data_IF_690770253891
#
_entry.id   IF_690770253891
#
_cell.length_a   1.000
_cell.length_b   1.000
_cell.length_c   1.000
_cell.angle_alpha   90.00
_cell.angle_beta   90.00
_cell.angle_gamma   90.00
#
_symmetry.space_group_name_H-M   'P 1'
#
loop_
_entity.id
_entity.type
_entity.pdbx_description
1 polymer ?
#
# COMPACT_ATOMS: atom_id res chain seq x y z
N UNK A 1 -19.77 3.33 -10.06
CA UNK A 1 -20.15 4.79 -9.60
C UNK A 1 -19.17 5.78 -9.96
N UNK A 2 -18.77 6.46 -10.59
CA UNK A 2 -18.29 7.76 -11.11
C UNK A 2 -17.54 8.27 -10.25
N UNK A 3 -16.33 8.44 -9.95
CA UNK A 3 -15.61 8.52 -9.13
C UNK A 3 -16.07 10.59 -9.10
N UNK A 4 -16.03 11.23 -8.39
CA UNK A 4 -15.94 12.81 -8.40
C UNK A 4 -14.87 13.05 -7.96
N UNK A 5 -14.64 13.40 -9.67
CA UNK A 5 -13.04 13.83 -10.00
C UNK A 5 -12.58 15.18 -9.50
N UNK A 6 -13.33 15.89 -9.32
CA UNK A 6 -13.15 17.33 -9.41
C UNK A 6 -12.60 18.23 -7.83
N UNK A 7 -13.16 17.41 -7.03
CA UNK A 7 -12.91 17.50 -5.62
C UNK A 7 -11.53 17.04 -5.11
N UNK A 8 -11.15 16.06 -5.68
CA UNK A 8 -9.64 15.19 -5.05
C UNK A 8 -8.84 15.99 -5.97
N UNK A 9 -8.92 16.34 -6.80
CA UNK A 9 -7.34 17.05 -7.68
C UNK A 9 -7.06 18.35 -7.50
N UNK A 10 -8.25 19.07 -7.19
CA UNK A 10 -8.05 20.19 -6.02
C UNK A 10 -6.98 20.69 -4.73
N UNK A 11 -7.73 19.34 -4.44
CA UNK A 11 -7.30 19.23 -2.65
C UNK A 11 -5.34 18.88 -2.99
N UNK A 12 -5.40 17.48 -4.27
CA UNK A 12 -3.81 17.86 -4.36
C UNK A 12 -2.76 18.58 -4.75
N UNK A 13 -3.92 19.01 -6.17
CA UNK A 13 -3.39 20.23 -6.58
C UNK A 13 -2.84 21.59 -5.13
N UNK A 14 -3.67 21.53 -4.48
CA UNK A 14 -3.32 22.74 -3.24
C UNK A 14 -2.14 22.13 -2.31
N UNK A 15 -2.44 20.92 -1.74
CA UNK A 15 -1.13 20.62 -1.08
C UNK A 15 0.22 20.35 -1.86
N UNK A 16 0.54 19.76 -3.23
CA UNK A 16 1.76 20.39 -4.18
C UNK A 16 2.20 21.28 -3.88
N UNK A 17 0.89 22.61 -4.19
CA UNK A 17 1.48 23.87 -4.44
C UNK A 17 1.94 24.47 -2.88
N UNK A 18 1.60 23.71 -1.49
CA UNK A 18 2.17 24.09 -0.22
C UNK A 18 3.40 23.52 0.32
N UNK A 19 4.03 22.46 -0.83
CA UNK A 19 4.95 22.22 -0.44
C UNK A 19 4.93 20.29 0.36
N UNK A 20 3.46 19.81 0.51
CA UNK A 20 3.95 18.62 1.08
C UNK A 20 4.27 17.58 0.22
N UNK A 21 4.71 16.35 1.01
CA UNK A 21 5.52 15.55 0.39
C UNK A 21 4.30 14.83 0.34
N UNK A 22 3.42 13.89 0.91
CA UNK A 22 2.19 13.45 0.72
C UNK A 22 0.77 14.49 0.49
N UNK A 23 0.36 13.76 -1.03
CA UNK A 23 -0.27 14.51 -1.55
C UNK A 23 -1.84 14.13 -1.22
N UNK A 24 -2.11 12.71 -0.62
CA UNK A 24 -3.25 12.49 -0.57
C UNK A 24 -3.43 12.71 1.29
N UNK A 25 -5.17 12.32 1.74
CA UNK A 25 -5.16 12.10 2.92
C UNK A 25 -6.00 10.63 3.55
N UNK A 26 -5.97 9.77 4.15
CA UNK A 26 -6.82 9.08 4.51
C UNK A 26 -8.77 9.51 4.66
N UNK A 27 -8.91 10.68 4.96
CA UNK A 27 -10.33 10.89 4.38
C UNK A 27 -10.73 11.59 3.01
N UNK A 28 -9.13 11.57 2.08
CA UNK A 28 -9.65 12.31 0.76
C UNK A 28 -10.90 11.62 0.09
N UNK A 29 -11.89 12.39 -0.59
CA UNK A 29 -13.10 11.78 -1.31
C UNK A 29 -13.12 10.75 -2.17
N UNK A 30 -11.34 10.54 -2.88
CA UNK A 30 -11.31 9.63 -3.60
C UNK A 30 -11.11 8.14 -3.14
N UNK A 31 -10.91 8.20 -2.00
CA UNK A 31 -10.86 6.81 -1.11
C UNK A 31 -12.03 6.30 -0.34
N UNK A 32 -13.07 7.16 -0.76
CA UNK A 32 -14.42 6.54 0.68
C UNK A 32 -15.33 4.97 -0.24
N UNK A 33 -14.94 5.19 -1.28
CA UNK A 33 -15.67 3.57 -2.08
C UNK A 33 -14.51 2.45 -1.08
N UNK A 34 -12.92 2.79 -1.55
CA UNK A 34 -12.27 2.00 -1.16
C UNK A 34 -12.44 1.74 0.04
N UNK A 35 -11.92 2.54 1.30
CA UNK A 35 -12.19 2.39 2.31
C UNK A 35 -13.21 1.76 2.97
N UNK A 36 -14.42 1.94 2.26
CA UNK A 36 -15.81 1.25 2.77
C UNK A 36 -15.43 0.00 2.29
N UNK A 37 -15.14 -0.38 1.03
CA UNK A 37 -14.61 -1.93 0.79
C UNK A 37 -13.70 -2.68 1.84
N UNK A 38 -12.65 -2.07 1.91
CA UNK A 38 -11.30 -2.44 3.10
C UNK A 38 -12.25 -2.61 4.20
N UNK A 39 -13.00 -1.64 4.72
CA UNK A 39 -13.46 -2.02 6.15
C UNK A 39 -14.20 -3.00 6.40
N UNK A 40 -15.03 -3.87 5.47
CA UNK A 40 -15.51 -5.38 4.78
C UNK A 40 -15.55 -6.47 4.53
N UNK A 41 -13.88 -6.28 4.71
CA UNK A 41 -13.08 -7.22 4.08
C UNK A 41 -12.19 -7.80 5.22
N UNK A 42 -12.33 -9.29 4.79
CA UNK A 42 -11.50 -10.28 5.59
C UNK A 42 -9.98 -9.86 5.83
N UNK A 43 -9.52 -9.85 7.10
CA UNK A 43 -8.04 -9.72 7.22
C UNK A 43 -7.06 -10.27 6.42
N UNK A 44 -7.28 -11.74 5.72
CA UNK A 44 -6.40 -12.78 4.62
C UNK A 44 -6.43 -12.00 3.55
N UNK A 45 -7.96 -11.21 3.09
CA UNK A 45 -8.10 -10.89 1.53
C UNK A 45 -6.55 -9.45 1.69
N UNK A 46 -6.82 -8.89 2.58
CA UNK A 46 -6.37 -7.44 2.79
C UNK A 46 -5.04 -7.87 2.69
N UNK A 47 -4.32 -8.55 3.72
CA UNK A 47 -2.81 -8.93 3.74
C UNK A 47 -2.43 -9.46 2.42
N UNK A 48 -3.04 -10.69 1.57
CA UNK A 48 -2.98 -10.46 0.04
C UNK A 48 -2.59 -9.53 -0.53
N UNK A 49 -4.14 -8.73 -0.87
CA UNK A 49 -3.84 -7.84 -1.73
C UNK A 49 -3.06 -6.24 -1.30
N UNK A 50 -2.60 -6.00 0.04
CA UNK A 50 -1.40 -5.19 0.22
C UNK A 50 -0.26 -5.89 -0.31
N UNK A 51 0.18 -7.08 0.46
CA UNK A 51 1.75 -7.47 -0.09
C UNK A 51 1.72 -7.91 -1.92
N UNK A 52 0.89 -7.82 -2.49
CA UNK A 52 0.51 -7.82 -4.28
C UNK A 52 1.45 -6.75 -4.21
N UNK A 53 0.60 -5.63 -3.76
CA UNK A 53 0.96 -4.20 -4.31
C UNK A 53 2.40 -3.61 -3.79
N UNK A 54 2.49 -4.04 -2.70
CA UNK A 54 4.27 -3.87 -1.91
C UNK A 54 5.34 -4.77 -3.01
N UNK A 55 5.08 -5.73 -3.48
CA UNK A 55 5.71 -6.36 -4.77
C UNK A 55 6.01 -5.41 -6.07
N UNK A 56 4.71 -5.13 -6.49
CA UNK A 56 5.15 -4.33 -7.63
C UNK A 56 6.02 -2.68 -7.23
N UNK A 57 5.45 -2.21 -6.32
CA UNK A 57 6.54 -0.95 -5.62
C UNK A 57 7.94 -1.55 -5.23
N UNK A 58 8.12 -2.31 -4.98
CA UNK A 58 9.79 -3.39 -4.69
C UNK A 58 10.21 -3.59 -5.93
N UNK A 59 9.40 -4.07 -6.93
CA UNK A 59 10.03 -4.45 -8.09
C UNK A 59 10.70 -3.28 -8.74
N UNK A 60 9.98 -2.04 -8.71
CA UNK A 60 10.15 -0.93 -9.18
C UNK A 60 11.60 0.06 -8.38
N UNK A 61 11.40 -0.11 -7.31
CA UNK A 61 12.51 0.43 -6.42
C UNK A 61 14.18 -0.66 -6.83
N UNK A 62 13.60 -1.59 -6.99
CA UNK A 62 14.65 -2.47 -7.25
C UNK A 62 15.22 -2.49 -8.38
N UNK A 63 14.54 -1.94 -9.37
CA UNK A 63 15.36 -1.59 -10.46
C UNK A 63 16.39 -0.41 -10.67
N UNK A 64 15.78 0.46 -9.53
CA UNK A 64 17.14 2.07 -9.42
C UNK A 64 17.77 1.79 -8.49
N UNK A 65 17.23 0.84 -7.62
CA UNK A 65 18.06 0.64 -6.40
C UNK A 65 18.62 -0.69 -6.43
N UNK A 66 19.53 -1.42 -6.92
CA UNK A 66 19.64 -3.06 -7.28
C UNK A 66 20.48 -3.34 -5.75
N UNK A 67 21.38 -2.61 -5.27
CA UNK A 67 21.67 -2.92 -4.09
C UNK A 67 21.11 -2.68 -2.40
N UNK A 68 20.11 -2.26 -2.80
CA UNK A 68 18.95 -1.49 -1.54
C UNK A 68 18.07 -2.71 -1.04
N UNK A 69 18.08 -3.71 -0.09
CA UNK A 69 17.89 -4.90 0.05
C UNK A 69 16.51 -4.90 1.03
N UNK A 70 16.44 -3.24 1.79
CA UNK A 70 15.94 -3.42 2.78
C UNK A 70 14.10 -3.36 2.75
N UNK A 71 14.01 -2.99 1.14
CA UNK A 71 12.28 -2.95 0.93
C UNK A 71 12.16 -4.61 0.23
N UNK A 72 12.72 -5.43 -0.06
CA UNK A 72 12.27 -6.78 -0.44
C UNK A 72 12.43 -7.44 0.98
N UNK A 73 13.12 -6.90 1.77
CA UNK A 73 13.82 -8.30 3.26
C UNK A 73 11.95 -7.82 3.82
N UNK A 74 12.00 -6.33 4.16
CA UNK A 74 10.37 -5.93 4.52
C UNK A 74 9.27 -6.85 4.29
N UNK A 75 9.06 -6.82 2.97
CA UNK A 75 8.14 -7.58 2.10
C UNK A 75 8.03 -9.05 2.36
N UNK A 76 9.47 -10.06 2.27
CA UNK A 76 9.45 -11.30 2.80
C UNK A 76 8.95 -11.68 4.01
N UNK A 77 9.79 -10.67 5.01
CA UNK A 77 9.43 -10.72 6.65
C UNK A 77 7.66 -10.33 6.42
N UNK A 78 7.53 -9.96 5.95
CA UNK A 78 5.77 -9.34 5.80
C UNK A 78 4.88 -10.93 5.54
N UNK A 79 5.60 -11.21 4.76
CA UNK A 79 5.07 -12.69 3.93
C UNK A 79 4.98 -13.57 5.25
N UNK A 80 6.69 -14.09 5.58
CA UNK A 80 6.98 -14.61 7.09
C UNK A 80 6.27 -14.89 8.26
N UNK A 81 6.07 -13.37 8.37
CA UNK A 81 4.98 -13.14 9.67
C UNK A 81 3.49 -13.54 9.34
N UNK A 82 3.45 -13.17 7.78
CA UNK A 82 1.66 -13.91 8.06
C UNK A 82 1.70 -15.43 7.95
N UNK A 83 2.73 -16.09 7.82
CA UNK A 83 2.49 -17.54 7.43
C UNK A 83 2.93 -18.09 8.35
N UNK A 84 3.06 -17.10 9.57
CA UNK A 84 3.52 -17.77 10.87
C UNK A 84 4.73 -18.12 11.15
N UNK A 85 5.95 -18.24 10.36
CA UNK A 85 7.39 -18.48 10.30
C UNK A 85 8.05 -17.50 10.90
N UNK A 86 7.99 -16.23 10.99
CA UNK A 86 8.70 -15.58 12.03
C UNK A 86 7.88 -14.89 12.95
N UNK A 87 8.80 -13.88 14.24
CA UNK A 87 7.67 -13.48 15.11
C UNK A 87 7.51 -12.08 14.73
N UNK A 88 7.02 -11.17 14.97
CA UNK A 88 6.42 -10.19 15.19
C UNK A 88 7.03 -8.91 15.02
N UNK A 89 7.77 -9.11 15.77
CA UNK A 89 9.23 -8.35 15.77
C UNK A 89 10.38 -8.16 15.29
N UNK A 90 10.56 -9.09 14.06
CA UNK A 90 11.27 -9.69 13.31
C UNK A 90 11.14 -8.84 11.79
N UNK A 91 9.47 -9.03 11.62
CA UNK A 91 8.90 -8.54 10.48
C UNK A 91 8.70 -6.86 11.14
N UNK A 92 8.16 -6.34 11.84
CA UNK A 92 8.54 -5.00 12.37
C UNK A 92 9.59 -4.06 12.55
N UNK A 93 10.72 -4.98 12.49
CA UNK A 93 11.92 -4.39 12.77
C UNK A 93 12.58 -4.27 10.68
N UNK A 94 12.35 -5.08 10.43
CA UNK A 94 12.54 -5.26 8.40
C UNK A 94 11.36 -3.87 8.23
N UNK A 95 9.97 -3.79 8.48
CA UNK A 95 9.56 -2.90 7.94
C UNK A 95 9.50 -1.46 8.01
N UNK A 96 10.38 -1.46 9.67
CA UNK A 96 10.83 0.05 10.17
C UNK A 96 12.07 0.18 9.43
N UNK A 97 13.11 -0.50 8.96
CA UNK A 97 14.86 -0.40 8.39
C UNK A 97 13.94 -0.37 6.60
N UNK A 98 13.05 -0.33 6.01
CA UNK A 98 12.62 -0.42 5.19
C UNK A 98 11.79 1.57 4.87
N UNK A 99 11.18 1.66 6.18
CA UNK A 99 11.04 3.22 6.76
C UNK A 99 12.12 4.14 6.49
N UNK A 100 13.28 3.81 6.73
CA UNK A 100 14.73 4.39 7.27
C UNK A 100 15.03 4.56 5.67
N UNK A 101 14.66 3.69 4.96
CA UNK A 101 15.40 4.11 3.30
C UNK A 101 15.40 5.16 2.74
N UNK A 102 13.33 5.79 2.91
CA UNK A 102 13.49 7.04 2.41
C UNK A 102 13.25 8.19 3.04
N UNK A 103 14.67 8.13 4.22
CA UNK A 103 15.43 9.49 4.87
C UNK A 103 16.94 9.74 3.72
N UNK A 104 17.42 8.10 2.99
CA UNK A 104 18.85 8.44 2.16
C UNK A 104 18.20 8.41 0.78
N UNK A 105 17.14 8.58 0.59
CA UNK A 105 16.58 8.83 -1.03
C UNK A 105 16.46 10.49 -1.16
N UNK A 106 17.34 10.42 -2.41
CA UNK A 106 16.96 12.03 -2.83
C UNK A 106 15.60 12.11 -3.82
N UNK A 107 14.86 11.22 -3.91
CA UNK A 107 13.94 11.10 -5.12
C UNK A 107 12.32 11.29 -4.35
N UNK A 108 11.43 12.17 -4.29
CA UNK A 108 10.28 12.34 -3.85
C UNK A 108 9.45 11.11 -4.38
N UNK A 109 9.64 10.55 -5.23
CA UNK A 109 8.83 9.37 -6.05
C UNK A 109 9.22 8.25 -5.04
N UNK A 110 10.49 7.76 -5.09
CA UNK A 110 10.90 6.43 -4.51
C UNK A 110 10.85 6.73 -2.96
N UNK A 111 10.59 7.37 -1.79
CA UNK A 111 10.30 8.09 -0.78
C UNK A 111 9.32 7.67 -0.53
N UNK A 112 7.76 8.21 -1.78
CA UNK A 112 6.75 7.78 -1.15
C UNK A 112 6.50 5.80 -1.42
N UNK A 113 7.13 5.57 -2.73
CA UNK A 113 7.27 4.15 -2.72
C UNK A 113 7.82 3.53 -1.49
N UNK A 114 8.45 3.56 -0.66
CA UNK A 114 9.42 2.97 0.47
C UNK A 114 8.38 3.23 1.72
N UNK A 115 7.24 4.36 1.80
CA UNK A 115 6.73 4.33 2.53
C UNK A 115 5.10 3.67 2.46
N UNK A 116 4.75 3.52 1.30
CA UNK A 116 3.69 2.84 0.42
C UNK A 116 4.29 1.10 1.44
N UNK A 117 5.25 0.78 0.69
CA UNK A 117 5.48 -0.42 0.71
C UNK A 117 5.47 -0.92 2.16
N UNK A 118 6.29 -0.35 3.55
CA UNK A 118 6.01 -0.07 4.85
C UNK A 118 4.60 -0.32 5.39
N UNK A 119 3.73 0.33 4.65
CA UNK A 119 2.30 0.94 5.12
C UNK A 119 1.66 -0.91 5.13
N UNK A 120 1.73 -2.03 3.30
CA UNK A 120 1.12 -2.59 3.37
C UNK A 120 1.45 -3.80 3.70
N UNK A 121 3.17 -3.56 4.40
CA UNK A 121 3.66 -4.72 5.59
C UNK A 121 2.74 -4.61 6.98
N UNK A 122 2.60 -3.57 6.88
CA UNK A 122 1.81 -3.07 7.97
C UNK A 122 0.53 -4.05 8.15
N UNK A 123 -0.31 -3.86 7.13
CA UNK A 123 -1.32 -4.73 7.52
C UNK A 123 -1.44 -6.43 7.56
N UNK A 124 -0.56 -6.87 8.26
CA UNK A 124 -0.42 -8.25 8.56
C UNK A 124 -0.91 -7.92 9.63
N UNK A 125 -0.22 -6.46 10.63
CA UNK A 125 -0.27 -6.21 12.05
C UNK A 125 -1.94 -6.04 12.12
N UNK A 126 -2.59 -5.57 11.36
CA UNK A 126 -3.80 -4.48 11.45
C UNK A 126 -4.37 -3.96 10.04
N UNK A 127 -5.79 -4.41 9.93
CA UNK A 127 -6.25 -3.63 8.46
C UNK A 127 -6.44 -2.09 8.25
N UNK A 128 -6.31 -1.33 9.30
CA UNK A 128 -5.78 0.38 9.69
C UNK A 128 -4.64 0.55 8.69
N UNK A 129 -4.04 -0.34 8.51
CA UNK A 129 -2.72 0.30 7.58
C UNK A 129 -3.13 0.05 6.11
N UNK A 130 -4.11 -0.64 5.77
CA UNK A 130 -4.39 -0.65 4.37
C UNK A 130 -4.38 0.85 3.19
N UNK A 131 -5.37 1.29 3.87
CA UNK A 131 -5.07 2.35 3.01
C UNK A 131 -4.05 3.40 2.89
N UNK A 132 -3.29 3.35 3.92
CA UNK A 132 -1.95 3.68 3.94
C UNK A 132 -0.75 3.51 3.17
N UNK A 133 -1.08 2.13 1.69
CA UNK A 133 -0.32 1.97 0.55
C UNK A 133 -1.03 2.99 -0.68
N UNK A 134 -2.66 3.08 -0.87
CA UNK A 134 -2.66 3.95 -1.69
C UNK A 134 -2.75 5.81 -1.84
N UNK A 135 -2.46 6.09 -0.36
CA UNK A 135 -1.88 6.92 -0.09
C UNK A 135 -0.60 7.65 -0.04
N UNK A 136 0.15 6.68 -0.08
CA UNK A 136 1.58 6.98 -0.94
C UNK A 136 1.91 6.72 -2.56
N UNK A 137 1.25 5.26 -2.86
CA UNK A 137 1.77 4.91 -4.11
C UNK A 137 1.18 6.27 -4.77
N UNK A 138 -0.24 6.36 -4.79
CA UNK A 138 -1.11 8.03 -5.78
C UNK A 138 -0.14 8.99 -5.55
N UNK A 139 0.62 9.37 -4.76
CA UNK A 139 1.45 10.43 -4.25
C UNK A 139 2.44 10.07 -5.02
N UNK A 140 3.23 8.44 -5.21
CA UNK A 140 4.35 9.01 -6.56
C UNK A 140 3.92 8.91 -7.54
N UNK A 141 2.69 8.56 -7.90
CA UNK A 141 2.12 8.40 -9.27
C UNK A 141 2.31 9.96 -9.54
N UNK A 142 1.06 10.84 -8.60
CA UNK A 142 0.67 11.99 -8.85
C UNK A 142 2.65 13.15 -9.28
N UNK A 143 3.78 12.76 -8.20
CA UNK A 143 4.72 12.95 -8.57
C UNK A 143 5.25 12.90 -9.86
N UNK A 144 5.14 11.26 -10.59
CA UNK A 144 5.50 10.67 -11.67
C UNK A 144 5.11 11.76 -12.72
N UNK A 145 3.94 11.20 -13.16
CA UNK A 145 2.86 12.10 -14.09
C UNK A 145 2.70 13.55 -14.39
N UNK A 146 3.09 14.40 -13.03
CA UNK A 146 3.01 15.89 -12.83
C UNK A 146 1.19 15.93 -12.80
N UNK A 147 0.82 17.09 -11.88
CA UNK A 147 -0.21 17.39 -11.37
C UNK A 147 -1.20 17.46 -12.42
N UNK A 148 -1.09 17.85 -13.19
CA UNK A 148 -1.92 18.33 -14.64
C UNK A 148 -1.92 17.14 -15.39
N UNK A 149 -1.40 15.92 -15.23
CA UNK A 149 -1.89 14.71 -16.15
C UNK A 149 -2.06 13.49 -15.32
N UNK A 150 -2.27 13.57 -14.52
CA UNK A 150 -2.55 12.73 -13.30
C UNK A 150 -3.54 12.15 -13.09
N UNK A 151 -4.30 12.73 -13.52
CA UNK A 151 -5.88 12.58 -13.12
C UNK A 151 -6.34 11.17 -13.58
N UNK A 152 -6.44 10.92 -15.38
CA UNK A 152 -6.67 9.62 -15.86
C UNK A 152 -5.85 8.29 -14.99
N UNK A 153 -4.02 8.53 -14.53
CA UNK A 153 -3.40 7.39 -14.15
C UNK A 153 -4.40 7.26 -12.37
N UNK A 154 -4.30 8.16 -11.65
CA UNK A 154 -5.05 7.89 -10.32
C UNK A 154 -6.12 7.04 -10.23
N UNK A 155 -6.93 7.52 -11.39
CA UNK A 155 -8.57 7.25 -11.13
C UNK A 155 -8.15 5.64 -12.12
N UNK A 156 -7.27 4.93 -12.68
CA UNK A 156 -6.99 3.86 -12.90
C UNK A 156 -6.92 2.84 -12.09
N UNK A 157 -5.76 3.43 -11.60
CA UNK A 157 -5.35 2.53 -10.26
C UNK A 157 -6.31 2.61 -9.11
N UNK A 158 -7.22 3.34 -8.48
CA UNK A 158 -8.31 3.12 -7.69
C UNK A 158 -8.81 2.26 -8.39
N UNK A 159 -9.29 2.41 -9.66
CA UNK A 159 -9.87 1.17 -9.66
C UNK A 159 -9.37 -0.34 -9.81
N UNK A 160 -7.93 -0.36 -10.28
CA UNK A 160 -7.54 -1.16 -10.09
C UNK A 160 -7.36 -2.35 -8.72
N UNK A 161 -7.16 -1.15 -7.67
CA UNK A 161 -7.18 -1.80 -6.14
C UNK A 161 -8.44 -2.08 -5.79
N UNK A 162 -9.64 -2.11 -6.09
CA UNK A 162 -11.29 -2.43 -5.81
C UNK A 162 -10.81 -3.70 -6.75
N UNK A 163 -10.47 -3.90 -8.17
CA UNK A 163 -10.60 -5.39 -8.84
C UNK A 163 -9.68 -6.31 -8.18
N UNK A 164 -8.38 -5.75 -7.56
CA UNK A 164 -7.81 -6.47 -7.27
C UNK A 164 -8.58 -7.41 -5.44
N UNK A 165 -8.89 -6.29 -4.91
CA UNK A 165 -9.54 -6.91 -3.59
C UNK A 165 -10.59 -8.05 -4.02
N UNK A 166 -11.56 -7.83 -5.08
CA UNK A 166 -12.59 -8.78 -5.51
C UNK A 166 -12.00 -10.11 -6.20
N UNK A 167 -10.50 -10.07 -6.87
CA UNK A 167 -10.05 -10.92 -7.06
C UNK A 167 -9.57 -11.82 -5.66
N UNK A 168 -9.09 -11.14 -4.72
CA UNK A 168 -8.22 -11.87 -3.87
C UNK A 168 -9.61 -12.72 -3.17
N UNK A 169 -11.13 -11.57 -2.66
CA UNK A 169 -12.17 -12.28 -2.07
C UNK A 169 -12.49 -13.33 -2.34
N UNK A 170 -12.29 -13.49 -4.05
CA UNK A 170 -12.73 -14.54 -4.98
C UNK A 170 -11.60 -15.65 -4.67
N UNK A 171 -10.20 -15.58 -4.90
CA UNK A 171 -9.80 -16.72 -4.91
C UNK A 171 -8.64 -16.91 -3.26
N UNK A 172 -9.56 -16.97 -2.54
CA UNK A 172 -8.78 -16.63 -1.15
C UNK A 172 -8.81 -18.35 -0.52
N UNK A 173 -10.06 -19.23 -1.21
CA UNK A 173 -9.60 -20.35 -1.20
C UNK A 173 -8.46 -21.05 -1.89
N UNK A 174 -8.03 -20.59 -2.90
CA UNK A 174 -6.79 -21.02 -3.65
C UNK A 174 -5.63 -20.91 -3.51
N UNK A 175 -5.12 -19.68 -2.49
CA UNK A 175 -4.39 -19.76 -1.71
C UNK A 175 -3.74 -20.69 -1.02
N UNK A 176 -2.50 -20.83 -1.45
CA UNK A 176 -1.86 -22.34 -0.72
C UNK A 176 -0.63 -22.19 0.23
N UNK A 177 -0.44 -21.05 0.87
CA UNK A 177 0.37 -20.71 1.70
C UNK A 177 -0.09 -20.66 3.35
N UNK A 178 0.40 -21.10 3.76
CA UNK A 178 0.69 -21.32 5.37
C UNK A 178 -0.40 -19.83 6.07
N UNK A 179 -1.16 -19.44 7.21
CA UNK A 179 -1.89 -18.67 8.06
C UNK A 179 -1.04 -18.81 9.23
N UNK A 180 -0.86 -17.99 9.75
CA UNK A 180 -0.49 -17.93 11.65
C UNK A 180 -1.62 -17.38 12.06
N UNK A 181 -1.65 -18.52 13.44
CA UNK A 181 -2.78 -18.74 14.60
C UNK A 181 -3.53 -17.40 14.78
N UNK A 182 -3.04 -16.31 14.81
CA UNK A 182 -3.21 -14.46 14.75
C UNK A 182 -4.28 -14.58 13.46
N UNK A 183 -4.26 -14.87 12.47
CA UNK A 183 -4.63 -14.98 11.40
C UNK A 183 -5.97 -15.24 11.06
N UNK A 184 -6.04 -16.36 11.53
CA UNK A 184 -7.25 -17.73 11.38
C UNK A 184 -8.11 -16.78 12.69
N UNK A 185 -7.95 -16.01 13.09
CA UNK A 185 -8.01 -15.75 14.50
C UNK A 185 -9.01 -13.91 14.32
N UNK A 186 -8.71 -13.40 13.06
CA UNK A 186 -9.17 -12.54 12.73
C UNK A 186 -10.20 -12.34 12.20
N UNK A 187 -11.36 -13.39 11.96
CA UNK A 187 -12.75 -13.34 11.07
C UNK A 187 -13.70 -13.40 12.05
N UNK A 188 -13.35 -13.51 13.70
CA UNK A 188 -14.18 -13.38 14.64
C UNK A 188 -14.80 -12.01 15.47
N UNK A 189 -15.00 -11.27 15.09
CA UNK A 189 -15.36 -9.60 15.55
C UNK A 189 -17.02 -9.61 14.74
#
# INVERSE_FOLDING_TARGET
MAIDSSGWLDETKAKLRRGNKVLFDLKNPLFSDLANVISHESHKVMVLWALEFASTAVETLAERYPDEPRPKVALDKARAWAAGEVKMRVARRAILDCHAVAKELDSSVDVALCHAIGQACGVVHANGHALGFPVYELTAIVLTEGVENCQEPVERRVAEYLERIDYWRKHLVDYSGTWADFMEQSGRS
#
